data_IF_708867055795
#
_entry.id   IF_708867055795
#
_cell.length_a   1.000
_cell.length_b   1.000
_cell.length_c   1.000
_cell.angle_alpha   90.00
_cell.angle_beta   90.00
_cell.angle_gamma   90.00
#
_symmetry.space_group_name_H-M   'P 1'
#
loop_
_entity.id
_entity.type
_entity.pdbx_description
1 polymer ?
#
# COMPACT_ATOMS: atom_id res chain seq x y z
N UNK A 1 -26.15 -2.70 33.45
CA UNK A 1 -26.58 -3.49 32.29
C UNK A 1 -27.26 -4.55 32.75
N UNK A 2 -28.05 -4.86 31.21
CA UNK A 2 -28.92 -6.19 31.98
C UNK A 2 -27.82 -7.60 31.25
N UNK A 3 -27.92 -8.75 32.12
CA UNK A 3 -27.17 -9.76 31.60
C UNK A 3 -27.84 -11.30 31.79
N UNK A 4 -29.30 -11.15 32.08
CA UNK A 4 -30.08 -12.19 32.15
C UNK A 4 -30.63 -12.55 30.58
N UNK A 5 -30.37 -13.33 30.44
CA UNK A 5 -30.99 -14.14 28.96
C UNK A 5 -32.61 -13.58 28.54
N UNK A 6 -32.84 -14.33 29.65
CA UNK A 6 -34.59 -13.80 29.40
C UNK A 6 -35.30 -12.77 29.82
N UNK A 7 -34.37 -11.90 30.21
CA UNK A 7 -35.11 -10.59 30.83
C UNK A 7 -34.54 -9.57 29.20
N UNK A 8 -33.48 -10.06 28.36
CA UNK A 8 -32.85 -9.70 27.24
C UNK A 8 -33.99 -9.89 26.45
N UNK A 9 -34.05 -10.79 26.36
CA UNK A 9 -34.89 -11.43 25.20
C UNK A 9 -36.68 -10.89 24.94
N UNK A 10 -36.68 -10.99 26.68
CA UNK A 10 -38.24 -10.03 26.31
C UNK A 10 -37.89 -8.81 26.40
N UNK A 11 -37.08 -7.76 26.24
CA UNK A 11 -37.00 -6.47 25.96
C UNK A 11 -36.85 -6.44 24.66
N UNK A 12 -36.25 -7.36 23.84
CA UNK A 12 -36.14 -7.65 22.55
C UNK A 12 -37.18 -7.86 21.55
N UNK A 13 -38.60 -8.42 22.32
CA UNK A 13 -39.24 -8.29 21.89
C UNK A 13 -40.18 -7.45 21.23
N UNK A 14 -40.15 -7.19 19.43
CA UNK A 14 -40.78 -6.25 18.55
C UNK A 14 -39.41 -5.67 18.20
N UNK A 15 -37.73 -5.78 18.31
CA UNK A 15 -37.11 -5.04 17.86
C UNK A 15 -35.89 -6.08 17.01
N UNK A 16 -36.04 -5.38 15.91
CA UNK A 16 -34.80 -6.03 15.06
C UNK A 16 -32.89 -5.84 14.89
N UNK A 17 -32.59 -7.01 14.83
CA UNK A 17 -31.13 -6.57 15.08
C UNK A 17 -30.56 -6.02 13.66
N UNK A 18 -29.45 -4.70 13.94
CA UNK A 18 -29.26 -4.09 12.23
C UNK A 18 -28.11 -4.26 12.52
N UNK A 19 -27.60 -4.09 11.03
CA UNK A 19 -26.03 -3.65 11.24
C UNK A 19 -25.44 -2.70 11.68
N UNK A 20 -24.15 -2.32 11.77
CA UNK A 20 -23.10 -1.00 12.43
C UNK A 20 -23.64 0.05 11.47
N UNK A 21 -23.67 -0.52 9.61
CA UNK A 21 -23.80 0.46 8.95
C UNK A 21 -25.04 0.80 8.56
N UNK A 22 -26.30 0.87 9.34
CA UNK A 22 -27.68 1.16 9.05
C UNK A 22 -27.70 2.37 8.92
N UNK A 23 -28.43 3.09 8.32
CA UNK A 23 -28.90 4.73 8.85
C UNK A 23 -29.84 4.70 9.17
N UNK A 24 -29.64 5.27 10.45
CA UNK A 24 -30.89 5.44 11.32
C UNK A 24 -31.19 7.25 11.30
N UNK A 25 -32.43 6.86 11.05
CA UNK A 25 -33.16 8.48 11.40
C UNK A 25 -33.34 8.73 12.58
N UNK A 26 -33.06 10.23 12.66
CA UNK A 26 -33.19 10.95 13.77
C UNK A 26 -34.49 10.18 14.90
N UNK A 27 -33.86 10.45 16.28
CA UNK A 27 -35.29 10.23 16.86
C UNK A 27 -35.38 8.85 17.05
N UNK A 28 -34.73 7.72 16.24
CA UNK A 28 -35.45 6.54 16.52
C UNK A 28 -34.40 5.75 17.89
N UNK A 29 -35.69 4.99 18.63
CA UNK A 29 -35.05 4.26 19.92
C UNK A 29 -34.02 3.08 19.78
N UNK A 30 -32.79 2.77 19.77
CA UNK A 30 -32.06 2.46 19.44
C UNK A 30 -31.38 1.53 21.33
N UNK A 31 -31.58 0.26 20.87
CA UNK A 31 -31.22 -0.46 22.32
C UNK A 31 -29.95 -1.23 21.37
N UNK A 32 -29.00 -1.77 22.07
CA UNK A 32 -27.76 -2.27 21.95
C UNK A 32 -26.88 -3.15 22.96
N UNK A 33 -26.18 -3.99 22.49
CA UNK A 33 -25.70 -5.06 23.21
C UNK A 33 -23.86 -4.69 23.07
N UNK A 34 -23.55 -3.79 24.67
CA UNK A 34 -22.09 -3.28 24.23
C UNK A 34 -21.25 -4.23 25.54
N UNK A 35 -19.88 -4.51 25.39
CA UNK A 35 -18.94 -4.62 26.32
C UNK A 35 -18.54 -3.44 27.40
N UNK A 36 -18.30 -3.29 28.64
CA UNK A 36 -18.02 -2.07 29.33
C UNK A 36 -17.25 -2.90 30.54
N UNK A 37 -15.59 -2.45 30.46
CA UNK A 37 -14.83 -2.96 31.46
C UNK A 37 -14.51 -4.77 31.43
N UNK A 38 -14.70 -4.75 30.44
CA UNK A 38 -14.44 -6.64 29.94
C UNK A 38 -15.82 -7.22 30.12
N UNK A 39 -16.93 -6.41 30.77
CA UNK A 39 -18.37 -7.66 30.89
C UNK A 39 -19.40 -7.40 29.53
N UNK A 40 -19.64 -7.92 29.17
CA UNK A 40 -20.74 -7.89 27.96
C UNK A 40 -21.94 -7.56 28.94
N UNK A 41 -22.92 -6.77 28.03
CA UNK A 41 -24.19 -6.21 29.03
C UNK A 41 -25.35 -5.44 28.09
N UNK A 42 -26.65 -6.05 28.15
CA UNK A 42 -27.70 -5.35 27.69
C UNK A 42 -27.66 -3.75 28.02
N UNK A 43 -28.33 -2.79 27.03
CA UNK A 43 -28.57 -1.53 26.90
C UNK A 43 -30.32 -1.58 26.55
N UNK A 44 -30.85 -0.65 27.72
CA UNK A 44 -32.15 -0.06 26.65
C UNK A 44 -32.15 0.72 26.15
N UNK A 45 -30.60 1.41 26.20
CA UNK A 45 -30.30 2.45 24.72
C UNK A 45 -31.02 3.80 25.35
N UNK A 46 -31.25 4.73 23.72
CA UNK A 46 -32.16 5.72 23.85
C UNK A 46 -32.17 6.37 22.58
N UNK A 47 -32.54 7.74 22.00
CA UNK A 47 -33.12 7.70 20.98
C UNK A 47 -31.75 8.63 20.17
N UNK A 48 -31.36 7.71 18.33
CA UNK A 48 -30.79 8.11 17.73
C UNK A 48 -30.19 9.89 17.80
N UNK A 49 -29.52 10.31 18.05
CA UNK A 49 -29.28 12.01 17.75
C UNK A 49 -27.97 11.99 16.07
N UNK A 50 -26.86 11.26 16.54
CA UNK A 50 -26.20 11.63 14.81
C UNK A 50 -24.84 10.32 15.68
N UNK A 51 -24.43 10.12 14.17
CA UNK A 51 -23.31 9.62 14.21
C UNK A 51 -21.83 9.99 14.21
N UNK A 52 -21.33 9.32 14.71
CA UNK A 52 -19.61 9.59 14.66
C UNK A 52 -18.74 8.44 14.42
N UNK A 53 -17.51 8.64 14.09
CA UNK A 53 -16.53 7.78 13.21
C UNK A 53 -16.44 6.15 13.69
N UNK A 54 -16.50 5.65 14.71
CA UNK A 54 -16.61 4.33 15.75
C UNK A 54 -17.31 4.64 16.71
N UNK A 55 -18.40 5.21 16.81
CA UNK A 55 -19.48 5.98 17.89
C UNK A 55 -20.80 6.68 17.19
N UNK A 56 -21.81 5.89 18.24
CA UNK A 56 -23.33 5.93 17.49
C UNK A 56 -23.39 7.13 18.85
N UNK A 57 -23.84 8.81 18.98
CA UNK A 57 -24.55 9.80 19.81
C UNK A 57 -26.17 9.06 20.25
N UNK A 58 -26.15 8.79 21.34
CA UNK A 58 -27.72 8.37 21.76
C UNK A 58 -28.12 9.63 22.68
N UNK A 59 -29.52 9.68 22.63
CA UNK A 59 -29.91 10.82 23.98
C UNK A 59 -31.28 10.10 24.36
N UNK A 60 -31.09 10.66 25.75
CA UNK A 60 -32.43 10.00 26.51
C UNK A 60 -33.15 10.89 27.57
N UNK A 61 -33.93 12.05 27.39
CA UNK A 61 -34.27 13.04 27.82
C UNK A 61 -32.88 14.30 27.63
N UNK A 62 -32.31 14.92 28.65
CA UNK A 62 -31.20 16.04 28.85
C UNK A 62 -29.71 15.08 28.55
N UNK A 63 -29.65 13.99 28.84
CA UNK A 63 -28.58 13.31 28.92
C UNK A 63 -27.99 12.60 27.54
N UNK A 64 -26.86 12.95 26.88
CA UNK A 64 -26.55 11.95 25.41
C UNK A 64 -25.14 11.60 26.10
N UNK A 65 -24.77 10.50 25.49
CA UNK A 65 -23.85 9.63 25.35
C UNK A 65 -23.38 8.81 24.10
N UNK A 66 -21.87 8.89 24.37
CA UNK A 66 -21.83 7.76 23.11
C UNK A 66 -21.51 6.29 23.15
N UNK A 67 -21.78 5.62 22.59
CA UNK A 67 -21.95 4.45 22.33
C UNK A 67 -20.69 3.65 21.07
N UNK A 68 -19.63 2.92 22.08
CA UNK A 68 -18.64 2.16 20.83
C UNK A 68 -19.68 1.94 20.31
N UNK A 69 -18.77 1.57 18.79
CA UNK A 69 -19.46 0.59 17.51
C UNK A 69 -18.40 -1.17 17.94
N UNK A 70 -16.79 -0.82 17.69
CA UNK A 70 -16.36 -1.30 17.94
C UNK A 70 -15.55 -1.10 18.99
N UNK A 71 -14.76 -1.74 19.68
CA UNK A 71 -14.19 -2.14 20.72
C UNK A 71 -12.71 -2.97 20.24
N UNK A 72 -11.56 -2.07 20.11
CA UNK A 72 -10.32 -2.75 19.47
C UNK A 72 -9.73 -3.14 20.64
N UNK A 73 -8.80 -4.32 20.17
CA UNK A 73 -7.61 -4.99 21.43
C UNK A 73 -6.58 -4.39 21.27
N UNK A 74 -5.24 -4.89 22.40
CA UNK A 74 -3.88 -3.44 21.94
C UNK A 74 -3.17 -3.59 21.01
N UNK A 75 -3.21 -5.22 20.34
CA UNK A 75 -2.68 -5.31 19.33
C UNK A 75 -3.68 -4.75 18.01
N UNK A 76 -4.43 -3.37 18.01
CA UNK A 76 -5.16 -3.25 16.78
C UNK A 76 -6.50 -4.13 15.93
N UNK A 77 -6.38 -5.02 16.90
CA UNK A 77 -7.75 -6.33 15.91
C UNK A 77 -8.99 -5.74 16.69
N UNK A 78 -9.97 -6.27 16.24
CA UNK A 78 -11.42 -6.29 16.42
C UNK A 78 -11.78 -7.11 17.60
N UNK A 79 -11.73 -6.53 18.89
CA UNK A 79 -11.98 -7.26 19.79
C UNK A 79 -13.55 -7.49 20.17
N UNK A 80 -14.28 -6.75 19.91
CA UNK A 80 -15.66 -6.89 19.85
C UNK A 80 -16.67 -6.18 19.37
N UNK A 81 -17.68 -6.40 18.70
CA UNK A 81 -18.85 -5.33 18.11
C UNK A 81 -19.91 -5.36 18.66
N UNK A 82 -20.20 -4.06 18.80
CA UNK A 82 -21.50 -3.67 19.43
C UNK A 82 -23.10 -4.32 18.76
N UNK A 83 -23.82 -4.53 18.94
CA UNK A 83 -24.76 -5.35 18.54
C UNK A 83 -25.56 -3.92 18.53
N UNK A 84 -26.83 -3.62 17.88
CA UNK A 84 -27.87 -2.80 17.60
C UNK A 84 -29.23 -3.27 17.41
N UNK A 85 -30.10 -2.96 17.98
CA UNK A 85 -31.42 -3.00 17.61
C UNK A 85 -32.70 -2.10 17.93
N UNK A 86 -33.33 -2.11 17.08
CA UNK A 86 -34.11 -0.77 16.54
C UNK A 86 -35.92 -1.86 16.35
N UNK A 87 -36.45 -0.70 16.50
CA UNK A 87 -38.08 -1.17 16.84
C UNK A 87 -38.23 -2.25 15.48
N UNK A 88 -39.50 -2.85 14.93
CA UNK A 88 -39.83 -3.52 13.82
C UNK A 88 -40.87 -2.58 12.98
N UNK A 89 -41.55 -1.54 14.07
CA UNK A 89 -42.82 -0.92 13.52
C UNK A 89 -42.88 0.60 13.15
N UNK A 90 -40.93 0.89 12.77
CA UNK A 90 -40.31 2.54 12.84
C UNK A 90 -41.42 2.73 11.33
N UNK A 91 -42.86 3.43 11.32
CA UNK A 91 -42.85 3.75 9.85
C UNK A 91 -41.94 4.82 9.58
N UNK A 92 -40.55 5.34 10.00
CA UNK A 92 -39.52 6.07 9.65
C UNK A 92 -38.49 5.63 9.57
N UNK A 93 -38.17 4.16 9.73
CA UNK A 93 -37.21 3.27 9.29
C UNK A 93 -37.06 3.14 7.43
N UNK A 94 -36.04 3.91 6.82
CA UNK A 94 -35.43 3.76 5.58
C UNK A 94 -35.68 2.18 5.55
N UNK A 95 -37.19 1.36 4.52
CA UNK A 95 -36.75 0.15 4.42
C UNK A 95 -35.19 0.13 3.05
N UNK A 96 -34.38 -0.38 3.25
CA UNK A 96 -33.18 -0.75 2.13
C UNK A 96 -33.67 0.23 0.85
N UNK A 97 -33.82 1.11 0.53
CA UNK A 97 -34.69 1.75 -0.18
C UNK A 97 -34.08 1.76 -1.51
N UNK A 98 -33.68 0.59 -2.35
CA UNK A 98 -33.13 -0.44 -3.22
C UNK A 98 -33.09 0.87 -4.80
N UNK A 99 -33.59 1.62 -4.32
CA UNK A 99 -33.68 2.87 -5.89
C UNK A 99 -32.48 3.95 -5.48
N UNK A 100 -32.44 4.57 -4.06
CA UNK A 100 -30.89 5.68 -4.10
C UNK A 100 -29.60 4.93 -4.19
N UNK A 101 -30.01 4.10 -3.50
CA UNK A 101 -28.37 3.06 -3.42
C UNK A 101 -27.57 2.63 -4.49
N UNK A 102 -28.34 2.46 -5.58
CA UNK A 102 -27.83 1.44 -6.69
C UNK A 102 -27.45 2.73 -7.57
N UNK A 103 -27.72 3.88 -8.20
CA UNK A 103 -27.47 4.75 -8.30
C UNK A 103 -26.03 5.60 -8.15
N UNK A 104 -26.44 5.59 -6.75
CA UNK A 104 -24.57 6.20 -6.12
C UNK A 104 -23.78 4.85 -6.25
N UNK A 105 -24.39 3.73 -6.06
CA UNK A 105 -23.26 2.75 -6.25
C UNK A 105 -22.76 2.49 -7.67
N UNK A 106 -23.50 2.85 -8.78
CA UNK A 106 -23.27 2.53 -9.79
C UNK A 106 -22.34 3.94 -10.56
N UNK A 107 -22.19 5.10 -9.70
CA UNK A 107 -21.30 5.86 -9.93
C UNK A 107 -19.97 6.03 -9.20
N UNK A 108 -20.39 5.28 -8.18
CA UNK A 108 -18.72 4.66 -7.33
C UNK A 108 -18.22 3.66 -8.10
N UNK A 109 -19.00 2.96 -8.37
CA UNK A 109 -18.38 1.67 -9.23
C UNK A 109 -17.45 1.70 -10.74
N UNK A 110 -18.54 3.06 -11.52
CA UNK A 110 -17.98 3.88 -12.85
C UNK A 110 -16.66 4.51 -12.22
N UNK A 111 -16.32 4.91 -11.28
CA UNK A 111 -15.67 6.19 -11.26
C UNK A 111 -14.61 5.29 -10.98
N UNK A 112 -14.81 4.14 -9.56
CA UNK A 112 -13.37 3.26 -9.56
C UNK A 112 -13.01 2.05 -10.92
N UNK A 113 -13.84 1.98 -11.88
CA UNK A 113 -13.47 1.66 -12.82
C UNK A 113 -12.50 2.27 -13.75
N UNK A 114 -12.66 3.43 -13.91
CA UNK A 114 -11.93 5.06 -14.87
C UNK A 114 -10.67 4.79 -13.83
N UNK A 115 -10.55 4.67 -12.55
CA UNK A 115 -9.19 4.71 -11.91
C UNK A 115 -8.56 3.53 -11.96
N UNK A 116 -9.23 2.73 -12.41
CA UNK A 116 -8.53 1.33 -12.36
C UNK A 116 -7.77 1.56 -14.13
N UNK A 117 -8.63 1.39 -14.89
CA UNK A 117 -7.99 1.68 -16.62
C UNK A 117 -6.76 3.17 -16.29
N UNK A 118 -6.75 4.40 -15.68
CA UNK A 118 -5.82 4.99 -15.67
C UNK A 118 -4.50 4.32 -14.98
N UNK A 119 -4.50 3.67 -14.19
CA UNK A 119 -3.67 2.75 -13.14
C UNK A 119 -2.99 1.88 -13.71
N UNK A 120 -4.07 1.22 -15.14
CA UNK A 120 -3.13 0.18 -15.59
C UNK A 120 -2.67 0.58 -17.02
N UNK A 121 -3.22 1.51 -17.69
CA UNK A 121 -2.51 2.12 -18.75
C UNK A 121 -1.32 2.53 -18.44
N UNK A 122 -1.01 3.33 -16.45
CA UNK A 122 0.78 3.73 -16.28
C UNK A 122 1.68 2.73 -15.97
N UNK A 123 1.14 1.91 -15.81
CA UNK A 123 1.83 0.30 -15.62
C UNK A 123 2.17 -0.23 -16.36
N UNK A 124 1.21 -0.58 -17.62
CA UNK A 124 1.88 -0.54 -19.55
C UNK A 124 2.93 0.29 -19.25
N UNK A 125 2.48 1.53 -19.32
CA UNK A 125 4.22 2.84 -19.51
C UNK A 125 5.00 2.45 -18.93
N UNK A 126 5.03 2.44 -18.14
CA UNK A 126 6.33 2.40 -16.70
C UNK A 126 7.11 0.69 -17.38
N UNK A 127 6.17 -0.17 -17.57
CA UNK A 127 7.03 -1.97 -18.28
C UNK A 127 7.62 -1.24 -19.81
N UNK A 128 6.57 -0.62 -20.67
CA UNK A 128 7.72 -0.21 -21.67
C UNK A 128 8.67 0.31 -21.28
N UNK A 129 8.82 1.28 -20.09
CA UNK A 129 9.88 2.16 -20.36
C UNK A 129 11.08 1.50 -19.59
N UNK A 130 10.91 0.60 -19.15
CA UNK A 130 11.45 -0.32 -18.12
C UNK A 130 12.53 -1.50 -18.92
N UNK A 131 11.61 -1.72 -20.12
CA UNK A 131 11.68 -2.77 -21.04
C UNK A 131 12.88 -2.09 -21.92
N UNK A 132 12.69 -0.53 -22.43
CA UNK A 132 13.59 0.33 -23.15
C UNK A 132 15.01 0.87 -22.45
N UNK A 133 14.94 0.69 -21.25
CA UNK A 133 15.78 1.09 -19.97
C UNK A 133 16.56 -0.12 -20.25
N UNK A 134 16.48 -1.49 -20.32
CA UNK A 134 17.05 -2.76 -19.89
C UNK A 134 17.74 -2.90 -20.80
N UNK A 135 17.12 -2.47 -22.23
CA UNK A 135 18.31 -3.02 -23.16
C UNK A 135 19.27 -1.55 -23.64
N UNK A 136 18.64 -0.42 -23.67
CA UNK A 136 19.82 0.53 -23.42
C UNK A 136 20.89 -0.01 -22.51
N UNK A 137 20.58 -0.22 -21.26
CA UNK A 137 21.14 -0.78 -20.34
C UNK A 137 22.67 -1.92 -20.67
N UNK A 138 21.68 -3.15 -21.32
CA UNK A 138 22.86 -4.23 -22.05
C UNK A 138 23.08 -3.75 -23.18
N UNK A 139 22.98 -2.17 -24.42
CA UNK A 139 24.13 -1.85 -24.87
C UNK A 139 25.11 -1.55 -24.41
N UNK A 140 25.15 -0.18 -23.38
CA UNK A 140 26.31 0.46 -23.02
C UNK A 140 27.10 -0.60 -22.08
N UNK A 141 26.75 -1.99 -21.84
CA UNK A 141 27.50 -2.63 -20.81
C UNK A 141 28.50 -3.37 -22.00
N UNK A 142 27.74 -3.98 -23.29
CA UNK A 142 28.98 -4.83 -24.39
C UNK A 142 29.53 -3.62 -25.07
N UNK A 143 29.12 -1.61 -24.84
CA UNK A 143 29.78 -1.49 -25.55
C UNK A 143 31.22 -1.32 -24.62
N UNK A 144 31.22 -1.01 -23.49
CA UNK A 144 32.25 -0.86 -22.16
C UNK A 144 32.86 -2.17 -22.41
N UNK A 145 32.64 -3.53 -22.31
CA UNK A 145 33.49 -4.49 -22.49
C UNK A 145 33.57 -4.48 -23.96
N UNK A 146 33.91 -4.19 -24.77
CA UNK A 146 34.35 -3.65 -26.17
C UNK A 146 35.52 -2.62 -25.58
N UNK A 147 35.50 -1.77 -25.01
CA UNK A 147 36.40 -1.13 -25.06
C UNK A 147 37.28 -1.22 -23.88
N UNK A 148 37.26 -1.99 -23.12
CA UNK A 148 37.78 -3.01 -22.16
C UNK A 148 38.71 -3.63 -22.93
N UNK A 149 38.60 -4.71 -24.25
CA UNK A 149 39.04 -5.43 -24.86
C UNK A 149 40.09 -4.53 -26.02
N UNK A 150 39.67 -3.46 -25.99
CA UNK A 150 40.67 -3.15 -27.00
C UNK A 150 41.45 -2.72 -26.15
N UNK A 151 41.63 -1.71 -25.17
CA UNK A 151 42.44 -1.39 -24.50
C UNK A 151 43.24 -2.65 -24.14
N UNK A 152 42.99 -3.37 -23.60
CA UNK A 152 43.58 -4.67 -23.35
C UNK A 152 44.52 -5.05 -24.39
N UNK A 153 44.20 -4.77 -25.69
CA UNK A 153 44.69 -5.63 -26.82
C UNK A 153 45.81 -4.35 -27.42
N UNK A 154 45.71 -3.17 -26.76
CA UNK A 154 46.52 -1.93 -26.71
C UNK A 154 48.22 -2.12 -25.99
N UNK A 155 47.61 -2.47 -24.96
CA UNK A 155 48.84 -2.44 -24.25
C UNK A 155 49.51 -3.29 -24.44
N UNK A 156 48.68 -4.73 -24.78
CA UNK A 156 49.69 -5.54 -25.05
C UNK A 156 50.54 -5.22 -26.52
N UNK A 157 49.63 -4.69 -27.26
CA UNK A 157 50.94 -4.65 -28.59
C UNK A 157 51.46 -3.43 -28.42
N UNK A 158 51.68 -2.24 -27.08
CA UNK A 158 52.87 -1.70 -26.70
C UNK A 158 53.86 -1.88 -25.64
N UNK A 159 53.70 -2.71 -25.33
CA UNK A 159 54.30 -4.23 -24.24
C UNK A 159 55.36 -4.57 -25.28
N UNK A 160 54.86 -5.27 -26.42
CA UNK A 160 55.64 -5.98 -27.29
C UNK A 160 56.49 -5.03 -27.75
N UNK A 161 56.04 -3.88 -28.21
CA UNK A 161 57.00 -2.90 -29.28
C UNK A 161 58.00 -2.57 -28.22
N UNK A 162 57.60 -1.96 -27.12
CA UNK A 162 58.67 -1.48 -25.84
C UNK A 162 60.01 -2.69 -25.81
N UNK A 163 59.67 -3.78 -25.82
CA UNK A 163 60.23 -5.29 -25.77
C UNK A 163 61.20 -5.07 -26.82
N UNK A 164 60.70 -5.18 -28.35
CA UNK A 164 61.46 -4.76 -29.11
C UNK A 164 62.40 -3.78 -29.47
N UNK A 165 61.72 -2.88 -29.03
CA UNK A 165 63.41 -1.31 -29.21
C UNK A 165 64.34 -1.70 -28.01
N UNK A 166 64.08 -2.08 -26.86
CA UNK A 166 65.12 -2.56 -26.04
C UNK A 166 66.31 -3.60 -26.17
N UNK A 167 65.45 -4.64 -27.08
CA UNK A 167 65.92 -5.87 -28.01
C UNK A 167 66.83 -4.73 -28.29
N UNK A 168 66.75 -4.16 -29.45
CA UNK A 168 66.92 -3.47 -30.49
C UNK A 168 68.45 -2.24 -29.92
N UNK A 169 68.13 -1.29 -29.33
CA UNK A 169 69.18 -0.48 -28.09
C UNK A 169 70.07 -1.43 -27.93
N UNK A 170 70.02 -2.95 -27.36
CA UNK A 170 71.00 -3.99 -26.57
C UNK A 170 71.47 -3.97 -27.76
N UNK A 171 71.24 -4.40 -28.41
CA UNK A 171 71.98 -4.88 -30.06
C UNK A 171 72.73 -3.69 -30.90
N UNK A 172 72.66 -2.83 -30.62
CA UNK A 172 73.09 -1.47 -31.14
C UNK A 172 74.64 -1.49 -29.93
N UNK A 173 74.20 -1.46 -28.59
CA UNK A 173 74.83 -1.19 -27.60
C UNK A 173 76.23 -2.32 -27.77
N UNK A 174 76.00 -3.20 -28.13
CA UNK A 174 77.02 -4.65 -28.62
C UNK A 174 77.94 -4.31 -29.32
N UNK A 175 77.00 -4.09 -30.62
CA UNK A 175 78.04 -3.60 -31.89
C UNK A 175 78.84 -2.46 -31.90
N UNK A 176 78.33 -1.58 -31.09
CA UNK A 176 79.36 -0.11 -30.74
C UNK A 176 80.54 -0.61 -29.71
N UNK A 177 80.01 -1.73 -28.89
CA UNK A 177 81.27 -2.05 -27.94
C UNK A 177 82.32 -3.04 -28.89
N UNK A 178 81.90 -3.62 -30.02
CA UNK A 178 82.75 -4.29 -30.49
C UNK A 178 83.48 -4.02 -31.95
N UNK A 179 83.34 -2.70 -32.46
CA UNK A 179 84.16 -1.84 -33.40
C UNK A 179 83.91 -0.30 -32.58
N UNK A 180 84.94 -0.10 -31.52
CA UNK A 180 84.93 1.45 -30.85
C UNK A 180 85.90 1.92 -32.35
N UNK A 181 85.14 3.01 -32.76
CA UNK A 181 85.27 3.80 -34.31
C UNK A 181 86.85 4.62 -33.89
N UNK A 182 87.67 3.93 -34.85
CA UNK A 182 88.90 4.44 -34.79
C UNK A 182 88.63 5.91 -34.95
N UNK A 183 89.67 6.78 -33.79
CA UNK A 183 89.25 8.37 -33.84
C UNK A 183 90.19 9.01 -34.76
N UNK A 184 89.65 9.88 -35.85
CA UNK A 184 91.04 10.61 -36.53
C UNK A 184 92.09 11.03 -35.54
N UNK A 185 93.01 10.62 -35.88
CA UNK A 185 94.64 11.20 -35.24
C UNK A 185 94.50 12.66 -35.79
N UNK A 186 94.97 13.92 -35.19
CA UNK A 186 95.47 14.91 -35.71
C UNK A 186 96.16 15.13 -37.02
#
# INVERSE_FOLDING_TARGET
>A
MLQDLAKIHKELEGYVEVDSDYDFSKNVHIKYLTQKKGTQGFCKGGKFKCRGNNSLILSANLATWPVKLIHYNADASVGFVTRLFVPEDCENCPTPSQSVSEKTLTQTIEYQQSIIEKMTDKIKQLETKNYEMQQTKQQYEQLLQQGRESLQQLQHKYQTSLEAVKESQHMIQKLSQSHPLMNPID
#
